data_IF_964577650965
#
_entry.id   IF_964577650965
#
_cell.length_a   1.000
_cell.length_b   1.000
_cell.length_c   1.000
_cell.angle_alpha   90.00
_cell.angle_beta   90.00
_cell.angle_gamma   90.00
#
_symmetry.space_group_name_H-M   'P 1'
#
loop_
_entity.id
_entity.type
_entity.pdbx_description
1 polymer ?
#
# COMPACT_ATOMS: atom_id res chain seq x y z
N UNK A 1 -8.54 6.42 -0.27
CA UNK A 1 -7.13 6.12 1.17
C UNK A 1 -7.77 6.32 1.96
N UNK A 2 -7.86 7.47 2.15
CA UNK A 2 -8.47 7.95 3.63
C UNK A 2 -9.61 7.67 4.20
N UNK A 3 -10.34 7.89 3.68
CA UNK A 3 -12.11 7.10 4.16
C UNK A 3 -11.59 5.50 4.68
N UNK A 4 -10.73 4.99 3.43
CA UNK A 4 -10.62 3.01 3.83
C UNK A 4 -10.01 2.91 5.14
N UNK A 5 -9.13 3.76 5.11
CA UNK A 5 -8.32 4.15 6.89
C UNK A 5 -9.33 4.11 8.06
N UNK A 6 -9.99 4.75 7.70
CA UNK A 6 -10.52 5.51 8.61
C UNK A 6 -11.42 4.58 9.14
N UNK A 7 -12.26 3.71 8.16
CA UNK A 7 -13.08 3.12 8.16
C UNK A 7 -12.68 1.50 9.07
N UNK A 8 -11.20 1.32 8.11
CA UNK A 8 -10.33 0.13 8.78
C UNK A 8 -10.02 0.55 10.60
N UNK A 9 -9.82 1.52 10.71
CA UNK A 9 -9.23 1.80 12.40
C UNK A 9 -10.67 1.73 13.09
N UNK A 10 -11.38 2.50 12.49
CA UNK A 10 -13.00 1.99 13.20
C UNK A 10 -13.22 0.38 14.02
N UNK A 11 -13.50 -0.51 12.45
CA UNK A 11 -13.00 -1.45 12.74
C UNK A 11 -12.64 -2.11 13.84
N UNK A 12 -11.18 -1.86 13.39
CA UNK A 12 -10.52 -2.68 14.47
C UNK A 12 -10.28 -2.03 16.03
N UNK A 13 -10.97 -0.57 16.17
CA UNK A 13 -11.27 0.18 17.22
C UNK A 13 -12.34 -0.77 17.87
N UNK A 14 -13.13 -1.13 17.05
CA UNK A 14 -14.83 -1.17 18.07
C UNK A 14 -14.28 -2.89 17.88
N UNK A 15 -14.05 -3.85 17.39
CA UNK A 15 -13.33 -5.20 17.53
C UNK A 15 -12.29 -5.23 18.85
N UNK A 16 -12.16 -3.98 19.52
CA UNK A 16 -11.35 -3.85 20.96
C UNK A 16 -9.63 -4.11 20.37
N UNK A 17 -9.31 -4.62 19.34
CA UNK A 17 -7.74 -5.11 18.82
C UNK A 17 -6.99 -3.84 18.54
N UNK A 18 -6.68 -3.35 19.52
CA UNK A 18 -5.57 -2.10 19.61
C UNK A 18 -4.26 -2.99 19.01
N UNK A 19 -3.85 -3.65 18.54
CA UNK A 19 -2.51 -4.23 18.06
C UNK A 19 -2.87 -3.87 16.72
N UNK A 20 -3.83 -4.73 16.18
CA UNK A 20 -4.26 -4.75 14.83
C UNK A 20 -4.82 -3.40 13.95
N UNK A 21 -5.12 -2.30 15.09
CA UNK A 21 -5.31 -0.56 14.74
C UNK A 21 -4.03 -0.09 14.57
N UNK A 22 -3.23 -0.04 15.89
CA UNK A 22 -2.06 0.29 15.23
C UNK A 22 -1.20 -0.31 14.30
N UNK A 23 -0.70 -1.28 13.94
CA UNK A 23 -0.05 -1.76 12.86
C UNK A 23 -0.93 -1.17 11.94
N UNK A 24 -2.07 -1.09 11.59
CA UNK A 24 -2.63 -0.17 10.54
C UNK A 24 -2.61 0.88 10.40
N UNK A 25 -2.39 1.62 11.26
CA UNK A 25 -2.34 2.90 11.74
C UNK A 25 -0.58 3.19 11.14
N UNK A 26 0.41 2.84 11.69
CA UNK A 26 1.73 2.94 11.77
C UNK A 26 2.15 2.51 10.08
N UNK A 27 1.53 1.61 9.65
CA UNK A 27 1.25 1.01 8.19
C UNK A 27 1.10 2.56 7.18
N UNK A 28 0.30 3.06 7.33
CA UNK A 28 -0.74 4.10 7.21
C UNK A 28 -0.10 5.65 7.16
N UNK A 29 1.31 5.25 8.27
CA UNK A 29 1.89 6.32 8.36
C UNK A 29 2.87 6.51 7.57
N UNK A 30 3.65 5.24 7.48
CA UNK A 30 4.93 5.42 6.58
C UNK A 30 4.71 5.40 5.14
N UNK A 31 3.63 5.33 4.19
CA UNK A 31 3.20 5.70 3.48
C UNK A 31 3.77 7.19 2.76
N UNK A 32 2.89 8.54 3.46
CA UNK A 32 3.56 9.70 2.58
C UNK A 32 4.91 9.58 3.34
N UNK A 33 5.65 9.24 4.17
CA UNK A 33 6.92 9.54 4.81
C UNK A 33 7.89 8.91 3.68
N UNK A 34 7.87 7.95 3.30
CA UNK A 34 8.85 7.37 1.92
C UNK A 34 8.43 7.77 0.90
N UNK A 35 7.33 7.74 0.49
CA UNK A 35 6.82 8.30 -0.62
C UNK A 35 7.91 10.22 -0.60
N UNK A 36 7.72 10.95 0.12
CA UNK A 36 7.76 12.38 0.31
C UNK A 36 9.54 12.12 0.45
N UNK A 37 9.96 11.40 1.12
CA UNK A 37 11.19 11.20 1.16
C UNK A 37 11.84 10.96 -0.29
N UNK A 38 11.71 9.95 -1.09
CA UNK A 38 12.05 9.48 -2.48
C UNK A 38 11.66 10.69 -3.21
N UNK A 39 10.89 11.36 -3.33
CA UNK A 39 10.81 12.53 -4.14
C UNK A 39 11.39 13.62 -3.88
N UNK A 40 11.81 14.01 -2.51
CA UNK A 40 13.10 14.88 -2.42
C UNK A 40 14.63 14.38 -2.89
N UNK A 41 14.62 12.96 -2.31
CA UNK A 41 16.06 12.76 -2.92
C UNK A 41 16.16 12.52 -4.41
N UNK A 42 15.46 11.67 -5.24
CA UNK A 42 15.16 11.58 -6.28
C UNK A 42 15.03 13.26 -7.31
N UNK A 43 14.60 13.94 -7.30
CA UNK A 43 13.56 14.75 -7.24
C UNK A 43 13.34 14.96 -9.04
N UNK A 44 12.69 13.97 -9.39
CA UNK A 44 12.62 13.16 -11.00
C UNK A 44 11.77 14.15 -11.77
N UNK A 45 11.64 14.65 -12.67
CA UNK A 45 10.84 15.54 -13.17
C UNK A 45 9.98 14.73 -13.91
N UNK A 46 8.41 15.58 -13.85
CA UNK A 46 7.32 14.24 -14.89
C UNK A 46 7.76 14.25 -16.17
N UNK A 47 7.12 13.47 -16.60
CA UNK A 47 6.81 12.92 -18.68
C UNK A 47 6.40 14.42 -19.21
N UNK A 48 7.47 14.88 -20.18
CA UNK A 48 6.95 16.70 -20.87
C UNK A 48 6.37 16.07 -21.76
N UNK A 49 6.41 15.19 -22.49
CA UNK A 49 6.07 14.77 -23.96
C UNK A 49 4.85 14.13 -24.17
N UNK A 50 4.22 13.57 -22.88
CA UNK A 50 2.68 13.71 -23.02
C UNK A 50 1.70 14.53 -21.75
N UNK A 51 0.43 14.80 -23.16
CA UNK A 51 -0.27 16.60 -22.41
C UNK A 51 -1.20 15.34 -20.98
N UNK A 52 -1.07 16.20 -19.67
CA UNK A 52 -1.48 15.47 -18.38
C UNK A 52 -2.77 15.79 -18.74
N UNK A 53 -3.47 14.69 -18.32
CA UNK A 53 -5.14 15.28 -18.15
C UNK A 53 -5.35 15.30 -16.78
N UNK A 54 -4.25 15.38 -15.95
CA UNK A 54 -4.51 16.55 -14.49
C UNK A 54 -3.08 16.84 -14.05
N UNK A 55 -2.91 18.03 -13.51
CA UNK A 55 -2.25 18.92 -13.14
C UNK A 55 -1.49 18.44 -11.72
N UNK A 56 -0.02 18.36 -11.76
CA UNK A 56 0.56 17.83 -10.81
C UNK A 56 2.11 18.35 -10.76
N UNK A 57 2.07 19.06 -9.21
CA UNK A 57 3.48 19.87 -9.44
C UNK A 57 4.46 19.32 -8.39
N UNK A 58 4.40 18.27 -7.78
CA UNK A 58 5.05 17.34 -7.19
C UNK A 58 6.14 16.67 -8.18
N UNK A 59 7.39 15.90 -7.41
CA UNK A 59 8.51 15.37 -8.66
C UNK A 59 7.43 13.76 -8.46
N UNK A 60 7.70 13.53 -10.05
CA UNK A 60 7.33 11.96 -10.45
C UNK A 60 8.03 10.65 -10.06
N UNK A 61 8.84 10.43 -9.13
CA UNK A 61 9.30 9.55 -8.43
C UNK A 61 9.59 9.18 -7.22
N UNK A 62 8.66 8.30 -6.34
CA UNK A 62 8.27 7.37 -6.98
C UNK A 62 6.46 7.55 -7.05
N UNK A 63 5.63 6.82 -7.74
CA UNK A 63 4.03 6.94 -7.79
C UNK A 63 3.50 7.21 -6.44
N UNK A 64 3.12 8.29 -5.82
CA UNK A 64 2.81 7.91 -4.69
C UNK A 64 1.29 7.45 -4.39
N UNK A 65 0.92 7.42 -5.42
CA UNK A 65 -1.09 6.51 -5.65
C UNK A 65 -0.27 5.11 -5.89
N UNK A 66 0.32 4.40 -6.64
CA UNK A 66 1.49 3.39 -6.21
C UNK A 66 1.89 2.75 -4.95
N UNK A 67 2.85 3.63 -4.15
CA UNK A 67 2.77 3.85 -2.58
C UNK A 67 1.66 3.11 -1.84
N UNK A 68 0.82 4.12 -2.35
CA UNK A 68 0.05 4.10 -1.18
C UNK A 68 -0.79 3.09 -1.70
N UNK A 69 -1.45 2.49 -2.50
CA UNK A 69 -2.55 1.36 -3.09
C UNK A 69 -1.55 -0.02 -2.42
N UNK A 70 -0.23 -0.52 -3.03
CA UNK A 70 0.15 -1.35 -2.69
C UNK A 70 0.55 -1.37 -0.68
N UNK A 71 0.69 -0.42 -0.55
CA UNK A 71 1.12 -0.47 1.04
C UNK A 71 -0.18 -1.09 1.49
N UNK A 72 -1.39 -0.22 1.15
CA UNK A 72 -2.70 -0.43 2.02
C UNK A 72 -3.45 -1.72 2.09
N UNK A 73 -3.49 -1.85 0.20
CA UNK A 73 -4.07 -2.65 0.26
C UNK A 73 -3.27 -4.37 0.15
N UNK A 74 -2.30 -4.35 0.86
CA UNK A 74 -1.31 -5.41 0.94
C UNK A 74 -1.66 -5.33 2.81
N UNK A 75 -1.41 -4.20 3.36
CA UNK A 75 -1.69 -4.34 4.72
C UNK A 75 -2.81 -4.85 4.89
N UNK A 76 -4.03 -4.53 4.61
CA UNK A 76 -5.33 -4.78 4.96
C UNK A 76 -5.26 -6.31 4.41
N UNK A 77 -5.46 -6.87 3.05
CA UNK A 77 -5.17 -8.03 2.63
C UNK A 77 -4.67 -9.11 4.22
N UNK A 78 -3.44 -8.59 4.63
CA UNK A 78 -2.21 -9.07 5.38
C UNK A 78 -3.67 -9.28 6.59
N UNK A 79 -3.92 -8.14 6.87
CA UNK A 79 -5.40 -8.45 8.48
C UNK A 79 -6.06 -9.71 8.13
N UNK A 80 -7.02 -9.32 6.97
CA UNK A 80 -8.05 -9.95 6.69
C UNK A 80 -8.06 -11.15 6.70
N UNK A 81 -6.95 -11.83 5.97
CA UNK A 81 -6.69 -12.85 5.57
C UNK A 81 -6.64 -13.76 7.06
N UNK A 82 -6.05 -12.99 8.36
CA UNK A 82 -5.43 -14.04 9.11
C UNK A 82 -6.90 -14.15 9.89
N UNK A 83 -8.33 -13.42 9.62
CA UNK A 83 -9.55 -13.95 9.86
C UNK A 83 -10.39 -15.23 9.49
N UNK A 84 -9.62 -15.93 8.24
CA UNK A 84 -9.76 -17.02 7.79
C UNK A 84 -9.59 -17.78 7.79
N UNK A 85 -9.59 -19.07 8.14
CA UNK A 85 -8.93 -20.37 7.76
C UNK A 85 -8.95 -21.31 6.73
N UNK A 86 -9.92 -20.72 5.96
CA UNK A 86 -9.41 -21.03 4.26
C UNK A 86 -8.56 -20.69 3.28
N UNK A 87 -7.89 -21.52 3.06
CA UNK A 87 -6.64 -21.24 1.84
C UNK A 87 -7.44 -20.57 0.65
N UNK A 88 -8.15 -20.81 0.22
CA UNK A 88 -9.11 -20.21 -0.78
C UNK A 88 -9.63 -19.08 -0.61
N UNK A 89 -10.18 -18.63 0.51
CA UNK A 89 -9.99 -17.24 0.92
C UNK A 89 -9.67 -16.20 1.24
N UNK A 90 -8.36 -16.65 1.52
CA UNK A 90 -6.77 -15.81 1.70
C UNK A 90 -6.36 -15.70 -0.24
N UNK A 91 -6.49 -16.74 -0.77
CA UNK A 91 -5.88 -16.66 -1.95
C UNK A 91 -7.21 -15.40 -2.52
N UNK A 92 -8.27 -15.52 -2.69
CA UNK A 92 -9.48 -14.47 -3.28
C UNK A 92 -8.84 -13.26 -2.80
N UNK A 93 -8.98 -12.94 -1.32
CA UNK A 93 -8.23 -11.62 -0.99
C UNK A 93 -7.23 -11.22 -1.55
N UNK A 94 -6.04 -11.97 -1.53
CA UNK A 94 -5.11 -11.54 -1.92
C UNK A 94 -5.35 -10.92 -3.48
N UNK A 95 -5.85 -11.89 -4.31
CA UNK A 95 -5.75 -11.62 -5.67
C UNK A 95 -6.76 -10.68 -6.17
N UNK A 96 -7.56 -10.15 -5.57
CA UNK A 96 -8.72 -9.11 -5.26
C UNK A 96 -7.45 -7.59 -4.72
N UNK A 97 -6.56 -7.78 -3.58
CA UNK A 97 -5.64 -6.54 -3.64
C UNK A 97 -4.80 -6.67 -4.42
N UNK A 98 -4.38 -7.84 -5.51
CA UNK A 98 -3.33 -7.49 -6.57
C UNK A 98 -4.11 -6.56 -7.90
N UNK A 99 -5.42 -7.19 -7.66
CA UNK A 99 -5.98 -6.59 -8.96
C UNK A 99 -6.13 -5.17 -8.66
N UNK A 100 -6.60 -4.32 -7.72
CA UNK A 100 -6.70 -3.39 -7.40
C UNK A 100 -5.70 -2.63 -7.58
N UNK A 101 -4.18 -2.55 -6.64
CA UNK A 101 -2.98 -1.98 -6.73
C UNK A 101 -2.36 -1.66 -8.39
N UNK A 102 -2.87 -3.01 -9.05
CA UNK A 102 -2.19 -2.92 -11.17
C UNK A 102 -3.33 -2.31 -11.24
N UNK A 103 -4.83 -1.95 -10.98
CA UNK A 103 -5.69 -0.97 -12.10
C UNK A 103 -5.31 -0.08 -11.47
N UNK A 104 -4.72 0.44 -10.28
CA UNK A 104 -4.64 1.72 -9.89
C UNK A 104 -3.01 1.84 -10.52
N UNK A 105 -1.62 1.26 -10.51
CA UNK A 105 -0.56 1.46 -10.67
C UNK A 105 -0.84 1.87 -12.53
N UNK A 106 -2.04 0.88 -13.45
CA UNK A 106 -1.89 1.64 -14.98
C UNK A 106 -2.88 2.75 -14.86
N UNK A 107 -3.76 3.02 -14.27
CA UNK A 107 -4.40 4.17 -14.12
C UNK A 107 -3.18 5.25 -14.41
N UNK A 108 -1.97 5.51 -12.91
CA UNK A 108 -1.51 6.04 -13.14
C UNK A 108 -0.40 6.66 -14.94
N UNK A 109 -0.47 5.05 -15.09
CA UNK A 109 0.49 5.22 -16.85
C UNK A 109 -0.75 6.22 -17.93
N UNK A 110 -1.88 5.27 -17.96
CA UNK A 110 -2.93 5.95 -18.81
C UNK A 110 -2.92 7.43 -18.69
N UNK A 111 -3.06 8.23 -17.21
CA UNK A 111 -2.80 9.87 -17.34
C UNK A 111 -2.16 10.29 -17.93
N UNK A 112 -1.24 9.43 -18.30
CA UNK A 112 0.37 9.75 -18.80
C UNK A 112 1.06 10.41 -17.69
N UNK A 113 1.16 10.79 -16.23
CA UNK A 113 1.49 11.70 -15.30
C UNK A 113 2.76 10.79 -14.81
N UNK A 114 3.06 9.67 -14.76
CA UNK A 114 4.49 8.88 -14.44
C UNK A 114 4.58 7.89 -15.33
N UNK A 115 6.49 7.84 -15.18
CA UNK A 115 6.69 6.72 -16.50
C UNK A 115 6.39 5.28 -15.56
N UNK A 116 6.51 4.56 -16.45
CA UNK A 116 6.47 2.80 -16.29
C UNK A 116 7.71 2.72 -14.97
N UNK A 117 8.66 3.01 -14.52
CA UNK A 117 9.58 2.81 -13.49
C UNK A 117 9.07 3.96 -12.00
N UNK A 118 8.16 4.81 -12.43
CA UNK A 118 7.58 5.14 -11.21
C UNK A 118 6.64 4.71 -10.27
N UNK A 119 5.82 4.07 -11.49
CA UNK A 119 4.88 2.72 -11.16
C UNK A 119 5.46 1.22 -10.54
N UNK A 120 6.33 1.15 -11.16
CA UNK A 120 7.70 -0.26 -10.42
C UNK A 120 7.79 -0.04 -9.19
N UNK A 121 8.64 1.31 -9.30
CA UNK A 121 9.21 1.66 -7.74
C UNK A 121 8.20 1.64 -6.91
N UNK A 122 7.03 2.36 -6.93
CA UNK A 122 5.68 2.04 -6.18
C UNK A 122 5.07 1.05 -5.79
N UNK A 123 5.39 0.05 -6.49
CA UNK A 123 5.22 -1.39 -6.38
C UNK A 123 6.19 -2.12 -5.17
N UNK A 124 7.26 -1.79 -5.91
CA UNK A 124 8.53 -2.52 -4.76
C UNK A 124 8.73 -1.95 -3.53
N UNK A 125 8.77 -0.74 -3.46
CA UNK A 125 8.68 0.45 -2.02
C UNK A 125 7.74 -0.11 -1.11
N UNK A 126 6.08 0.00 -1.96
CA UNK A 126 4.96 -0.24 -1.15
C UNK A 126 4.81 -1.93 -0.38
N UNK A 127 5.45 -2.57 -1.05
CA UNK A 127 5.72 -4.18 -0.93
C UNK A 127 6.78 -4.57 0.14
N UNK A 128 7.79 -3.77 -0.11
CA UNK A 128 8.85 -3.61 1.21
C UNK A 128 8.31 -3.61 2.63
N UNK A 129 7.82 -2.48 2.19
CA UNK A 129 7.17 -1.65 4.00
C UNK A 129 6.29 -2.78 4.49
N UNK A 130 5.14 -2.88 3.72
CA UNK A 130 4.27 -3.91 4.30
C UNK A 130 5.02 -5.27 4.54
N UNK A 131 6.09 -5.98 4.39
CA UNK A 131 6.93 -7.27 3.95
C UNK A 131 7.67 -6.93 5.61
N UNK A 132 7.79 -5.43 5.29
CA UNK A 132 9.13 -5.27 7.32
C UNK A 132 7.90 -5.13 8.15
N UNK A 133 6.52 -4.82 8.20
CA UNK A 133 5.69 -4.84 8.87
C UNK A 133 5.00 -5.84 9.72
N UNK A 134 4.97 -6.99 8.98
CA UNK A 134 4.44 -7.95 8.89
C UNK A 134 5.07 -8.96 9.49
N UNK A 135 6.54 -8.86 9.19
CA UNK A 135 7.61 -9.59 9.66
C UNK A 135 7.59 -9.25 11.50
N UNK A 136 8.09 -7.50 11.39
CA UNK A 136 7.84 -7.03 12.56
C UNK A 136 6.49 -7.70 13.74
N UNK A 137 5.41 -7.70 12.92
CA UNK A 137 4.28 -8.32 13.66
C UNK A 137 4.56 -9.57 14.06
N UNK A 138 4.81 -10.81 13.20
CA UNK A 138 5.19 -12.03 13.10
C UNK A 138 5.79 -12.01 14.30
N UNK A 139 6.76 -11.92 14.22
CA UNK A 139 8.52 -11.99 15.68
C UNK A 139 7.84 -11.50 16.56
N UNK A 140 6.76 -10.05 16.95
CA UNK A 140 6.25 -10.04 18.35
C UNK A 140 5.35 -10.86 18.87
N UNK A 141 4.67 -11.57 17.81
CA UNK A 141 3.62 -12.44 18.28
C UNK A 141 3.61 -14.20 17.31
N UNK A 142 4.77 -14.64 17.81
CA UNK A 142 5.20 -15.95 17.42
C UNK A 142 3.62 -16.98 17.13
N UNK A 143 2.51 -17.16 18.62
CA UNK A 143 1.51 -17.96 18.33
C UNK A 143 0.55 -17.36 17.25
N UNK A 144 0.78 -16.56 16.82
CA UNK A 144 -0.24 -16.03 15.72
C UNK A 144 0.16 -16.97 14.35
N UNK A 145 -1.19 -17.83 13.90
CA UNK A 145 -1.48 -18.61 12.72
C UNK A 145 -0.96 -18.54 11.47
N UNK A 146 0.26 -17.10 11.76
CA UNK A 146 0.91 -16.86 10.60
C UNK A 146 1.76 -17.99 10.26
N UNK A 147 2.30 -18.63 10.19
CA UNK A 147 3.27 -20.16 9.84
C UNK A 147 2.30 -20.94 8.79
N UNK A 148 2.61 -20.57 7.58
CA UNK A 148 2.57 -21.61 6.45
C UNK A 148 2.37 -23.00 6.69
#
# INVERSE_FOLDING_TARGET
>A
MTLFTVLGLLFFWLKRNGRDAGHLAVGCMGIPFWSTFMKHLLSRPRPVRVQHLVDVTSFSYPSGHTVAATSFYLLIAFLISRQFSSVRARAVILALALGLIAAIGFSRLYLGVHYPSDVLSGFLLGSAWVLFLTAFYSLRNPDSPTRL
#
